data_IF_767975588747
#
_entry.id   IF_767975588747
#
_cell.length_a   1.000
_cell.length_b   1.000
_cell.length_c   1.000
_cell.angle_alpha   90.00
_cell.angle_beta   90.00
_cell.angle_gamma   90.00
#
_symmetry.space_group_name_H-M   'P 1'
#
loop_
_entity.id
_entity.type
_entity.pdbx_description
1 polymer ?
#
# COMPACT_ATOMS: atom_id res chain seq x y z
N UNK A 1 65.72 11.15 56.54
CA UNK A 1 64.30 11.20 57.58
C UNK A 1 63.86 12.26 56.89
N UNK A 2 63.18 11.88 55.92
CA UNK A 2 62.15 12.87 55.12
C UNK A 2 60.97 12.81 54.70
N UNK A 3 60.38 13.57 55.30
CA UNK A 3 58.46 13.89 55.39
C UNK A 3 58.28 14.52 53.70
N UNK A 4 57.51 13.49 53.03
CA UNK A 4 56.69 13.88 51.86
C UNK A 4 55.44 14.99 52.26
N UNK A 5 55.37 16.04 51.58
CA UNK A 5 53.67 16.76 51.45
C UNK A 5 52.96 16.09 50.44
N UNK A 6 51.91 15.22 50.82
CA UNK A 6 50.72 15.08 49.39
C UNK A 6 50.18 16.78 48.98
N UNK A 7 50.44 16.38 47.78
CA UNK A 7 49.58 17.56 47.46
C UNK A 7 48.18 16.80 46.42
N UNK A 8 47.47 17.23 47.39
CA UNK A 8 45.86 16.99 47.16
C UNK A 8 45.37 17.80 45.21
N UNK A 9 45.82 17.27 44.40
CA UNK A 9 45.41 17.63 43.29
C UNK A 9 43.52 17.56 43.00
N UNK A 10 43.18 18.54 43.44
CA UNK A 10 41.81 18.34 42.90
C UNK A 10 40.97 18.14 41.37
N UNK A 11 40.99 17.25 41.14
CA UNK A 11 40.79 17.31 39.72
C UNK A 11 38.67 17.20 39.39
N UNK A 12 38.61 18.50 38.81
CA UNK A 12 37.70 19.50 38.69
C UNK A 12 37.44 19.02 37.32
N UNK A 13 36.39 17.74 37.58
CA UNK A 13 35.67 16.86 36.26
C UNK A 13 34.48 17.77 35.69
N UNK A 14 34.66 19.25 34.93
CA UNK A 14 33.73 19.50 34.31
C UNK A 14 33.13 18.31 33.32
N UNK A 15 31.67 17.84 33.81
CA UNK A 15 31.26 16.48 33.04
C UNK A 15 30.29 18.08 32.22
N UNK A 16 30.47 18.43 30.86
CA UNK A 16 30.02 19.19 29.87
C UNK A 16 28.99 18.18 29.55
N UNK A 17 27.72 18.40 30.11
CA UNK A 17 26.75 17.92 29.51
C UNK A 17 25.82 18.36 27.95
N UNK A 18 26.57 17.50 27.39
CA UNK A 18 26.31 17.77 25.69
C UNK A 18 24.75 17.35 25.67
N UNK A 19 24.13 18.37 25.97
CA UNK A 19 22.95 17.55 25.32
C UNK A 19 22.55 17.26 24.31
N UNK A 20 22.44 16.44 23.66
CA UNK A 20 22.22 16.12 22.37
C UNK A 20 20.35 16.21 22.05
N UNK A 21 19.87 17.57 21.85
CA UNK A 21 18.85 17.39 21.63
C UNK A 21 18.76 17.27 19.69
N UNK A 22 17.80 16.29 19.98
CA UNK A 22 17.47 15.38 19.03
C UNK A 22 16.62 16.49 19.15
N UNK A 23 16.46 16.94 17.59
CA UNK A 23 15.44 17.55 17.06
C UNK A 23 15.10 16.61 15.75
N UNK A 24 14.17 15.90 16.30
CA UNK A 24 12.92 15.21 15.51
C UNK A 24 12.90 16.67 14.03
N UNK A 25 13.61 16.56 13.46
CA UNK A 25 13.23 17.40 12.40
C UNK A 25 11.95 17.41 11.57
N UNK A 26 11.02 17.56 12.17
CA UNK A 26 9.42 17.61 11.77
C UNK A 26 9.34 18.38 10.30
N UNK A 27 9.24 17.79 9.49
CA UNK A 27 9.10 18.12 7.96
C UNK A 27 7.66 18.60 8.01
N UNK A 28 7.56 19.87 8.55
CA UNK A 28 6.55 20.56 8.58
C UNK A 28 6.33 21.44 6.98
N UNK A 29 5.45 20.97 6.02
CA UNK A 29 5.21 21.92 5.05
C UNK A 29 4.45 23.02 5.34
N UNK A 30 5.31 24.21 5.07
CA UNK A 30 4.09 25.18 5.39
C UNK A 30 4.07 25.63 4.35
N UNK A 31 2.30 25.99 4.20
CA UNK A 31 1.73 26.46 3.23
C UNK A 31 2.26 27.47 2.17
N UNK A 32 3.16 28.43 2.89
CA UNK A 32 3.17 29.80 1.86
C UNK A 32 4.96 28.96 1.37
N UNK A 33 5.59 27.71 1.57
CA UNK A 33 6.40 27.45 0.63
C UNK A 33 5.83 27.06 -0.59
N UNK A 34 4.38 27.33 -0.55
CA UNK A 34 4.03 26.86 -2.19
C UNK A 34 3.83 27.99 -3.23
N UNK A 35 3.73 29.13 -2.34
CA UNK A 35 3.37 30.70 -3.07
C UNK A 35 4.30 31.03 -3.87
N UNK A 36 5.28 30.75 -2.72
CA UNK A 36 7.17 31.42 -3.48
C UNK A 36 7.87 30.02 -4.42
N UNK A 37 7.07 28.87 -4.43
CA UNK A 37 7.94 28.13 -5.30
C UNK A 37 8.03 27.91 -6.79
N UNK A 38 9.26 27.72 -7.19
CA UNK A 38 9.37 27.95 -8.51
C UNK A 38 8.40 26.87 -9.12
N UNK A 39 8.04 27.54 -10.58
CA UNK A 39 7.06 26.78 -11.81
C UNK A 39 7.62 25.83 -12.49
N UNK A 40 8.09 23.98 -12.11
CA UNK A 40 8.42 23.27 -12.79
C UNK A 40 7.92 22.74 -13.86
N UNK A 41 8.18 22.52 -14.89
CA UNK A 41 7.79 21.92 -16.07
C UNK A 41 7.51 20.42 -16.26
N UNK A 42 6.37 19.81 -16.43
CA UNK A 42 6.64 18.54 -15.98
C UNK A 42 7.80 17.46 -16.91
N UNK A 43 8.36 17.69 -17.65
CA UNK A 43 9.35 17.67 -18.34
C UNK A 43 10.81 17.33 -18.17
N UNK A 44 10.76 18.14 -16.94
CA UNK A 44 11.55 18.65 -15.77
C UNK A 44 11.87 17.73 -14.89
N UNK A 45 10.75 16.81 -14.30
CA UNK A 45 10.18 16.48 -13.44
C UNK A 45 10.11 14.15 -13.65
N UNK A 46 9.54 14.20 -15.19
CA UNK A 46 9.05 12.92 -15.64
C UNK A 46 9.97 12.79 -16.60
N UNK A 47 10.06 12.02 -16.98
CA UNK A 47 10.57 11.12 -18.56
C UNK A 47 9.50 11.53 -19.41
N UNK A 48 9.69 11.47 -20.77
CA UNK A 48 8.63 11.72 -21.69
C UNK A 48 7.88 10.92 -21.38
N UNK A 49 6.05 11.31 -21.93
CA UNK A 49 4.93 10.56 -21.35
C UNK A 49 5.09 9.45 -22.55
N UNK A 50 4.77 8.47 -22.75
CA UNK A 50 4.63 7.16 -23.43
C UNK A 50 2.95 7.15 -23.42
N UNK A 51 2.50 7.10 -24.68
CA UNK A 51 0.66 6.20 -25.09
C UNK A 51 1.19 4.73 -25.12
N UNK A 52 0.31 4.10 -24.21
CA UNK A 52 0.66 2.84 -24.91
C UNK A 52 -0.96 2.38 -24.99
N UNK A 53 -1.37 2.28 -26.91
CA UNK A 53 -2.97 1.91 -27.18
C UNK A 53 -2.97 0.00 -26.55
N UNK A 54 -4.18 0.26 -26.11
CA UNK A 54 -4.78 -0.90 -26.06
C UNK A 54 -5.00 -1.56 -27.01
N UNK A 55 -4.27 -2.53 -27.44
CA UNK A 55 -4.81 -4.07 -28.48
C UNK A 55 -6.09 -4.71 -27.99
N UNK A 56 -7.12 -4.77 -27.76
CA UNK A 56 -8.40 -5.28 -27.54
C UNK A 56 -8.90 -5.57 -29.11
N UNK A 57 -9.58 -7.17 -29.13
CA UNK A 57 -10.52 -7.39 -29.91
C UNK A 57 -11.87 -6.46 -29.67
N UNK A 58 -12.99 -6.67 -30.70
CA UNK A 58 -13.98 -6.03 -30.56
C UNK A 58 -14.92 -7.44 -29.10
N UNK A 59 -14.34 -8.46 -28.63
CA UNK A 59 -14.68 -8.78 -27.59
C UNK A 59 -14.60 -8.36 -26.59
N UNK A 60 -13.81 -7.52 -26.72
CA UNK A 60 -13.08 -6.81 -25.11
C UNK A 60 -13.71 -5.02 -25.62
N UNK A 61 -14.43 -4.78 -25.03
CA UNK A 61 -14.79 -3.38 -24.88
C UNK A 61 -14.63 -3.08 -23.56
N UNK A 62 -13.47 -2.66 -23.28
CA UNK A 62 -12.97 -2.10 -21.78
C UNK A 62 -13.45 -0.91 -21.37
N UNK A 63 -14.23 -1.11 -20.60
CA UNK A 63 -14.50 0.59 -19.80
C UNK A 63 -14.57 0.30 -18.66
N UNK A 64 -14.21 1.89 -17.77
CA UNK A 64 -14.39 1.82 -15.73
C UNK A 64 -13.49 0.99 -15.69
N UNK A 65 -12.60 1.52 -16.21
CA UNK A 65 -11.00 0.92 -15.22
C UNK A 65 -11.13 1.43 -14.04
N UNK A 66 -10.91 0.58 -13.19
CA UNK A 66 -11.12 0.68 -11.61
C UNK A 66 -9.61 0.77 -10.66
N UNK A 67 -8.34 0.08 -11.52
CA UNK A 67 -7.41 -0.09 -11.19
C UNK A 67 -6.17 -0.69 -12.13
N UNK A 68 -5.09 0.05 -12.14
CA UNK A 68 -3.95 -0.48 -12.88
C UNK A 68 -2.21 -0.94 -11.94
N UNK A 69 -2.25 -1.77 -12.45
CA UNK A 69 -0.75 -2.48 -11.60
C UNK A 69 0.23 -2.43 -12.49
N UNK A 70 1.72 -2.48 -12.23
CA UNK A 70 2.66 -2.76 -13.24
C UNK A 70 3.11 -4.07 -12.76
N UNK A 71 3.80 -4.86 -13.42
CA UNK A 71 5.05 -5.49 -13.20
C UNK A 71 6.19 -4.87 -13.88
N UNK A 72 6.89 -5.91 -14.39
CA UNK A 72 8.11 -5.34 -15.18
C UNK A 72 8.15 -5.36 -16.98
N UNK A 73 7.53 -6.43 -17.16
CA UNK A 73 7.02 -6.76 -18.83
C UNK A 73 5.42 -6.91 -18.74
N UNK A 74 4.52 -6.55 -17.63
CA UNK A 74 3.10 -6.69 -18.40
C UNK A 74 2.22 -5.54 -17.21
N UNK A 75 1.41 -5.07 -17.73
CA UNK A 75 0.36 -3.98 -16.94
C UNK A 75 -0.75 -4.86 -16.67
N UNK A 76 -1.93 -5.06 -15.51
CA UNK A 76 -2.87 -5.55 -15.09
C UNK A 76 -3.96 -4.71 -15.01
N UNK A 77 -5.13 -4.70 -15.86
CA UNK A 77 -6.26 -3.59 -15.35
C UNK A 77 -7.30 -5.06 -15.00
N UNK A 78 -7.61 -3.74 -13.36
CA UNK A 78 -8.83 -4.45 -13.06
C UNK A 78 -9.96 -3.53 -13.82
N UNK A 79 -11.07 -3.81 -14.23
CA UNK A 79 -12.32 -3.30 -15.11
C UNK A 79 -13.81 -3.85 -14.40
N UNK A 80 -14.28 -2.94 -14.56
CA UNK A 80 -15.86 -3.31 -14.19
C UNK A 80 -17.14 -3.86 -15.10
N UNK A 81 -16.67 -3.31 -16.54
CA UNK A 81 -17.16 -3.63 -17.59
C UNK A 81 -16.63 -4.01 -18.84
N UNK A 82 -16.16 -5.13 -19.17
CA UNK A 82 -16.67 -6.34 -18.72
C UNK A 82 -15.82 -6.88 -17.32
N UNK A 83 -16.35 -7.11 -16.02
CA UNK A 83 -16.14 -7.19 -15.13
C UNK A 83 -14.62 -8.22 -15.19
N UNK A 84 -13.75 -8.31 -14.88
CA UNK A 84 -11.99 -8.72 -15.53
C UNK A 84 -10.84 -8.45 -15.16
N UNK A 85 -9.76 -8.83 -14.89
CA UNK A 85 -8.59 -8.53 -14.45
C UNK A 85 -7.44 -9.21 -16.06
N UNK A 86 -7.18 -8.11 -16.42
CA UNK A 86 -7.09 -7.89 -17.98
C UNK A 86 -5.21 -8.20 -17.84
N UNK A 87 -4.40 -8.72 -18.59
CA UNK A 87 -3.00 -8.42 -18.59
C UNK A 87 -2.49 -8.29 -19.48
N UNK A 88 -1.91 -7.41 -19.80
CA UNK A 88 -1.22 -6.52 -21.14
C UNK A 88 0.27 -6.66 -21.03
N UNK A 89 0.94 -6.78 -22.43
CA UNK A 89 2.73 -6.35 -22.34
C UNK A 89 2.87 -4.90 -22.47
N UNK A 90 3.92 -4.57 -22.28
CA UNK A 90 4.22 -3.16 -22.44
C UNK A 90 4.00 -2.59 -23.53
N UNK A 91 3.38 -3.57 -24.77
CA UNK A 91 3.16 -2.77 -26.58
C UNK A 91 1.85 -2.32 -26.05
N UNK A 92 1.05 -2.94 -25.55
CA UNK A 92 -0.44 -2.76 -25.65
C UNK A 92 -1.12 -4.02 -25.53
N UNK A 93 -0.36 -5.03 -26.61
CA UNK A 93 -1.31 -6.65 -26.59
C UNK A 93 -1.63 -6.91 -25.09
N UNK A 94 -3.07 -7.21 -25.27
CA UNK A 94 -3.90 -8.33 -24.87
C UNK A 94 -2.95 -9.71 -24.45
N UNK A 95 -2.28 -10.19 -23.58
CA UNK A 95 -1.64 -11.58 -23.22
C UNK A 95 -2.40 -12.39 -22.70
N UNK A 96 -3.44 -12.30 -21.46
CA UNK A 96 -4.37 -13.43 -20.96
C UNK A 96 -5.76 -12.27 -20.19
N UNK A 97 -6.52 -13.16 -19.22
CA UNK A 97 -7.15 -12.51 -18.34
C UNK A 97 -6.61 -13.53 -16.73
N UNK A 98 -7.09 -13.13 -16.18
CA UNK A 98 -6.46 -13.39 -14.95
C UNK A 98 -7.70 -13.97 -14.44
N UNK A 99 -8.13 -15.01 -14.37
CA UNK A 99 -8.87 -15.92 -13.50
C UNK A 99 -11.02 -15.86 -14.46
N UNK A 100 -11.98 -16.20 -13.70
CA UNK A 100 -13.12 -15.68 -14.01
C UNK A 100 -14.43 -15.01 -13.00
N UNK A 101 -15.12 -15.02 -13.31
CA UNK A 101 -16.39 -14.43 -12.06
C UNK A 101 -16.95 -15.48 -12.15
N UNK A 102 -16.70 -16.54 -10.50
CA UNK A 102 -17.22 -17.39 -10.05
C UNK A 102 -17.04 -17.31 -9.15
N UNK A 103 -17.67 -18.74 -8.11
CA UNK A 103 -17.82 -19.34 -6.95
C UNK A 103 -16.73 -20.42 -6.53
N UNK A 104 -16.31 -20.70 -7.69
CA UNK A 104 -15.01 -22.14 -7.62
C UNK A 104 -13.85 -21.05 -6.55
N UNK A 105 -12.85 -22.60 -5.88
CA UNK A 105 -11.68 -21.69 -5.61
C UNK A 105 -10.89 -21.19 -6.71
N UNK A 106 -10.29 -20.28 -6.78
CA UNK A 106 -9.15 -19.27 -7.93
C UNK A 106 -10.16 -18.49 -8.30
N UNK A 107 -11.38 -18.14 -8.45
CA UNK A 107 -12.36 -17.72 -9.35
C UNK A 107 -12.80 -16.29 -8.34
N UNK A 108 -13.07 -15.05 -8.43
CA UNK A 108 -13.29 -13.76 -8.12
C UNK A 108 -14.84 -13.75 -8.36
N UNK A 109 -15.42 -13.29 -7.08
CA UNK A 109 -16.77 -12.59 -7.10
C UNK A 109 -17.04 -10.98 -7.72
N UNK A 110 -16.60 -10.40 -6.25
CA UNK A 110 -16.46 -9.14 -6.26
C UNK A 110 -15.20 -8.21 -5.98
N UNK A 111 -14.24 -8.22 -7.45
CA UNK A 111 -12.62 -7.71 -7.44
C UNK A 111 -13.07 -6.25 -7.29
N UNK A 112 -12.09 -5.76 -5.93
CA UNK A 112 -12.42 -4.05 -6.26
C UNK A 112 -11.04 -3.50 -5.40
N UNK A 113 -9.78 -4.29 -5.86
CA UNK A 113 -8.53 -3.58 -5.90
C UNK A 113 -7.76 -4.74 -6.62
N UNK A 114 -6.19 -4.39 -6.78
CA UNK A 114 -5.06 -5.05 -7.01
C UNK A 114 -3.77 -4.67 -7.17
N UNK A 115 -3.32 -5.77 -6.33
CA UNK A 115 -1.64 -5.05 -6.12
C UNK A 115 -0.61 -5.54 -7.10
N UNK A 116 0.58 -5.37 -7.32
CA UNK A 116 1.49 -6.62 -8.05
C UNK A 116 2.53 -6.31 -7.25
N UNK A 117 3.46 -7.63 -6.43
CA UNK A 117 4.56 -7.84 -5.54
C UNK A 117 5.52 -8.17 -6.75
N UNK A 118 6.65 -7.23 -6.83
CA UNK A 118 7.93 -7.38 -7.72
C UNK A 118 8.65 -8.72 -6.93
N UNK A 119 8.73 -8.31 -5.51
CA UNK A 119 9.69 -9.24 -4.55
C UNK A 119 9.08 -10.70 -4.73
N UNK A 120 7.75 -11.06 -4.72
CA UNK A 120 7.26 -12.42 -5.11
C UNK A 120 7.10 -13.10 -6.39
N UNK A 121 6.89 -11.61 -7.16
CA UNK A 121 6.33 -12.28 -8.57
C UNK A 121 5.17 -12.49 -8.77
N UNK A 122 4.29 -12.01 -7.96
CA UNK A 122 2.22 -12.15 -7.26
C UNK A 122 1.46 -11.20 -7.66
N UNK A 123 0.47 -10.93 -8.36
CA UNK A 123 -0.77 -10.57 -8.19
C UNK A 123 -1.65 -11.01 -7.25
N UNK A 124 -1.78 -9.63 -6.81
CA UNK A 124 -3.27 -10.07 -5.20
C UNK A 124 -4.30 -9.43 -5.81
N UNK A 125 -5.30 -10.16 -5.50
CA UNK A 125 -6.84 -9.16 -6.08
C UNK A 125 -7.48 -9.30 -4.61
N UNK A 126 -7.71 -8.15 -4.55
CA UNK A 126 -8.80 -8.13 -3.27
C UNK A 126 -10.28 -7.99 -3.93
N UNK A 127 -10.99 -9.14 -3.15
CA UNK A 127 -12.47 -9.84 -3.22
C UNK A 127 -13.18 -9.74 -1.94
N UNK A 128 -14.45 -8.49 -2.08
CA UNK A 128 -15.31 -8.43 -1.03
C UNK A 128 -15.21 -9.69 -0.67
N UNK A 129 -16.09 -10.79 -1.46
CA UNK A 129 -16.58 -12.26 -0.65
C UNK A 129 -15.43 -13.05 -0.10
N UNK A 130 -14.25 -13.23 -0.88
CA UNK A 130 -13.19 -14.08 -0.78
C UNK A 130 -12.01 -13.36 0.26
N UNK A 131 -11.69 -12.37 0.01
CA UNK A 131 -10.75 -11.85 0.51
C UNK A 131 -9.04 -11.60 -0.23
N UNK A 132 -8.47 -11.68 0.23
CA UNK A 132 -7.08 -11.53 -0.92
C UNK A 132 -6.57 -12.30 -1.40
N UNK A 133 -6.97 -12.77 -2.88
CA UNK A 133 -6.03 -14.01 -4.04
C UNK A 133 -4.91 -13.76 -4.59
N UNK A 134 -4.56 -14.81 -4.12
CA UNK A 134 -3.22 -14.48 -4.86
C UNK A 134 -2.82 -15.42 -6.69
N UNK A 135 -2.32 -14.56 -7.13
CA UNK A 135 -2.00 -15.74 -8.41
C UNK A 135 -0.74 -14.85 -8.99
N UNK A 136 -0.39 -16.19 -9.83
CA UNK A 136 0.93 -16.07 -10.29
C UNK A 136 0.95 -14.62 -11.41
N UNK A 137 2.14 -14.57 -12.55
CA UNK A 137 2.09 -13.55 -13.22
C UNK A 137 1.31 -14.27 -14.08
N UNK A 138 1.07 -14.74 -14.71
CA UNK A 138 0.16 -15.60 -15.83
C UNK A 138 -0.59 -15.85 -15.41
N UNK A 139 -1.21 -16.02 -14.58
CA UNK A 139 -2.85 -16.00 -14.27
C UNK A 139 -2.89 -16.98 -13.14
N UNK A 140 -2.51 -18.20 -13.01
CA UNK A 140 -2.53 -19.45 -11.92
C UNK A 140 -3.06 -19.18 -10.22
N UNK A 141 -3.89 -19.53 -9.52
CA UNK A 141 -4.35 -19.38 -8.78
C UNK A 141 -3.02 -20.13 -8.03
N UNK A 142 -3.44 -19.35 -6.31
CA UNK A 142 -2.12 -19.72 -5.47
C UNK A 142 -2.63 -19.90 -4.53
N UNK A 143 -3.73 -19.10 -3.87
CA UNK A 143 -3.87 -18.86 -2.39
C UNK A 143 -4.74 -17.66 -2.49
N UNK A 144 -5.68 -17.65 -1.13
CA UNK A 144 -6.58 -16.56 -0.65
C UNK A 144 -5.88 -16.23 0.87
N UNK A 145 -5.96 -15.09 1.33
CA UNK A 145 -5.32 -14.49 2.52
C UNK A 145 -6.96 -14.40 2.86
N UNK A 146 -7.39 -15.13 4.53
CA UNK A 146 -8.82 -14.34 4.60
C UNK A 146 -8.25 -13.39 5.89
N UNK A 147 -8.85 -12.31 5.69
CA UNK A 147 -8.82 -11.56 6.51
C UNK A 147 -10.04 -10.82 7.06
N UNK A 148 -9.33 -10.42 8.52
CA UNK A 148 -10.87 -10.61 9.36
C UNK A 148 -11.53 -9.01 9.58
N UNK A 149 -10.92 -8.44 8.30
CA UNK A 149 -11.36 -6.82 8.27
C UNK A 149 -13.28 -7.50 8.06
N UNK A 150 -13.77 -6.72 8.88
CA UNK A 150 -15.42 -6.24 8.57
C UNK A 150 -15.66 -5.55 7.00
N UNK A 151 -15.45 -4.85 6.74
CA UNK A 151 -15.26 -4.20 5.81
C UNK A 151 -14.59 -4.26 4.57
N UNK A 152 -15.63 -4.45 3.19
CA UNK A 152 -15.58 -5.13 2.39
C UNK A 152 -15.23 -4.51 0.96
N UNK A 153 -14.64 -3.43 1.38
CA UNK A 153 -13.94 -2.39 -0.06
C UNK A 153 -12.59 -1.81 0.43
N UNK A 154 -12.04 -2.58 -0.25
CA UNK A 154 -10.56 -3.26 0.61
C UNK A 154 -9.65 -2.00 -0.97
N UNK A 155 -9.37 -1.18 -0.62
CA UNK A 155 -7.94 -0.76 -0.99
C UNK A 155 -6.68 -1.28 -0.42
N UNK A 156 -5.77 -1.94 -0.89
CA UNK A 156 -4.15 -2.09 -0.48
C UNK A 156 -3.38 -2.01 -1.26
N UNK A 157 -2.20 -2.32 -0.43
CA UNK A 157 -0.39 -1.81 -1.36
C UNK A 157 0.13 -3.27 -0.56
N UNK A 158 1.19 -3.38 -1.84
CA UNK A 158 2.22 -4.86 -0.55
C UNK A 158 3.36 -4.29 -0.57
N UNK A 159 3.82 -4.15 0.51
CA UNK A 159 5.45 -3.58 0.10
C UNK A 159 6.25 -4.20 0.08
N UNK A 160 7.83 -3.52 -0.20
CA UNK A 160 8.71 -4.50 -0.41
C UNK A 160 9.17 -5.88 0.47
N UNK A 161 8.68 -5.62 1.85
CA UNK A 161 8.81 -7.10 2.96
C UNK A 161 7.72 -8.16 2.15
N UNK A 162 6.72 -7.70 1.38
CA UNK A 162 5.77 -8.89 1.34
C UNK A 162 4.57 -8.56 1.87
N UNK A 163 4.86 -7.67 3.02
CA UNK A 163 3.25 -7.36 4.03
C UNK A 163 2.51 -6.64 3.12
N UNK A 164 0.97 -7.18 3.78
CA UNK A 164 -0.26 -5.75 2.80
C UNK A 164 -0.30 -5.32 4.16
N UNK A 165 -0.97 -4.01 3.23
CA UNK A 165 -1.27 -2.60 3.88
C UNK A 165 -2.56 -2.69 3.59
N UNK A 166 -3.54 -2.27 4.11
CA UNK A 166 -5.03 -2.05 3.90
C UNK A 166 -5.82 -0.98 4.83
N UNK A 167 -6.59 -0.29 3.83
CA UNK A 167 -7.16 0.69 4.26
C UNK A 167 -8.67 0.42 4.80
N UNK A 168 -8.63 0.53 6.02
CA UNK A 168 -10.18 0.35 6.93
C UNK A 168 -10.92 1.46 6.47
N UNK A 169 -12.07 1.09 5.62
CA UNK A 169 -12.83 2.02 5.30
C UNK A 169 -13.99 2.23 6.79
N UNK A 170 -14.05 3.51 7.04
CA UNK A 170 -15.17 3.93 8.07
C UNK A 170 -16.59 4.58 7.91
N UNK A 171 -16.93 3.62 6.99
CA UNK A 171 -18.17 3.78 6.74
C UNK A 171 -19.31 4.05 7.51
N UNK A 172 -19.31 3.20 8.89
CA UNK A 172 -20.45 3.29 9.58
C UNK A 172 -20.19 4.20 11.02
N UNK A 173 -18.50 4.49 10.88
CA UNK A 173 -18.01 4.92 12.13
C UNK A 173 -17.42 4.39 13.51
N UNK A 174 -17.94 2.73 13.00
CA UNK A 174 -17.73 1.38 13.96
C UNK A 174 -16.16 1.05 13.93
N UNK A 175 -15.38 0.75 13.04
CA UNK A 175 -14.14 0.69 12.77
C UNK A 175 -12.89 1.27 13.18
N UNK A 176 -12.21 0.61 14.40
CA UNK A 176 -11.42 1.07 15.22
C UNK A 176 -10.09 1.48 14.85
N UNK A 177 -9.75 0.47 14.03
CA UNK A 177 -8.48 0.50 12.94
C UNK A 177 -8.59 1.68 11.44
N UNK A 178 -7.76 2.44 11.22
CA UNK A 178 -7.63 3.05 10.44
C UNK A 178 -6.86 2.39 8.91
N UNK A 179 -5.87 1.50 9.61
CA UNK A 179 -5.17 0.86 8.24
C UNK A 179 -4.64 -0.40 9.35
N UNK A 180 -4.10 -0.90 8.16
CA UNK A 180 -3.92 -2.50 8.96
C UNK A 180 -2.57 -2.96 8.30
N UNK A 181 -1.42 -3.33 8.81
CA UNK A 181 -0.84 -4.54 7.75
C UNK A 181 -0.78 -5.64 8.24
N UNK A 182 -0.68 -6.48 7.47
CA UNK A 182 -0.90 -7.73 7.70
C UNK A 182 0.69 -8.80 7.23
N UNK A 183 0.16 -10.06 7.49
CA UNK A 183 1.33 -10.98 6.67
C UNK A 183 0.75 -11.18 5.97
N UNK A 184 1.53 -12.30 4.96
CA UNK A 184 1.51 -12.68 3.81
C UNK A 184 0.32 -14.05 4.15
N UNK A 185 0.13 -14.47 5.87
CA UNK A 185 -0.66 -15.23 6.17
C UNK A 185 -2.14 -14.42 6.34
N UNK A 186 -2.37 -13.65 6.82
CA UNK A 186 -3.50 -12.58 7.31
C UNK A 186 -3.21 -12.33 8.75
N UNK A 187 -2.51 -12.78 9.09
CA UNK A 187 -1.85 -12.10 10.71
C UNK A 187 -1.51 -10.42 11.21
N UNK A 188 -2.32 -9.85 11.74
CA UNK A 188 -1.69 -8.55 12.04
C UNK A 188 -0.68 -8.34 12.31
N UNK A 189 0.19 -7.52 11.92
CA UNK A 189 1.45 -7.23 12.09
C UNK A 189 1.60 -6.03 12.91
N UNK A 190 0.43 -4.90 12.38
CA UNK A 190 0.84 -3.51 12.88
C UNK A 190 -0.62 -2.76 12.35
N UNK A 191 -0.85 -1.92 13.33
CA UNK A 191 -2.13 -1.18 13.10
C UNK A 191 -2.02 0.17 13.18
N UNK A 192 -2.96 1.15 12.55
CA UNK A 192 -3.30 2.71 12.91
C UNK A 192 -4.63 2.72 13.48
N UNK A 193 -4.61 3.20 14.94
CA UNK A 193 -5.90 3.29 15.30
C UNK A 193 -6.62 4.28 14.47
N UNK A 194 -8.18 4.06 14.20
CA UNK A 194 -9.10 5.14 13.67
C UNK A 194 -8.94 6.23 14.87
N UNK A 195 -8.71 7.52 14.54
CA UNK A 195 -8.89 8.70 15.31
C UNK A 195 -10.51 9.18 15.20
N UNK A 196 -11.22 8.50 14.12
CA UNK A 196 -12.23 9.44 13.81
C UNK A 196 -13.77 7.57 14.29
N UNK A 197 -13.29 7.14 15.58
CA UNK A 197 -14.36 6.30 15.40
C UNK A 197 -15.62 6.83 16.76
N UNK A 198 -16.62 6.44 16.30
CA UNK A 198 -17.88 6.33 17.74
C UNK A 198 -18.66 5.02 17.16
N UNK A 199 -18.99 4.68 18.99
CA UNK A 199 -19.88 3.43 18.97
C UNK A 199 -21.09 3.83 18.67
N UNK A 200 -21.42 3.40 17.83
CA UNK A 200 -22.91 3.30 17.18
C UNK A 200 -23.99 2.27 17.79
N UNK A 201 -23.36 1.78 18.96
CA UNK A 201 -24.50 1.29 20.39
C UNK A 201 -24.68 2.17 21.04
N UNK A 202 -24.20 3.63 21.24
CA UNK A 202 -24.46 4.64 22.61
C UNK A 202 -24.54 5.94 21.59
N UNK A 203 -25.34 6.37 20.82
CA UNK A 203 -25.51 7.72 19.67
C UNK A 203 -25.46 8.72 20.94
N UNK A 204 -25.87 8.48 22.19
CA UNK A 204 -25.48 9.67 23.07
C UNK A 204 -24.18 9.98 23.89
N UNK A 205 -23.19 9.56 23.19
CA UNK A 205 -21.81 9.96 24.03
C UNK A 205 -20.91 10.54 23.04
#
# INVERSE_FOLDING_TARGET
MNMFPYSTAVLLCLASAISCENKTQTNSFDYRDFENAPTLSLSEVFEPIRFIPLKTDEAYNLSNILKVCMSEDSFYLLTVNPLGIFRFALDGSLSSTISVEGRAEGEYLIPTDIAYSKADNVLYVADIAKGIMKFSSDGTYLSTISTTTSYKNRQFVVSDSGSIIENVLNIIGNERDAIVELSQKGDTLHYIPNTFFFDCENPNQ
#
